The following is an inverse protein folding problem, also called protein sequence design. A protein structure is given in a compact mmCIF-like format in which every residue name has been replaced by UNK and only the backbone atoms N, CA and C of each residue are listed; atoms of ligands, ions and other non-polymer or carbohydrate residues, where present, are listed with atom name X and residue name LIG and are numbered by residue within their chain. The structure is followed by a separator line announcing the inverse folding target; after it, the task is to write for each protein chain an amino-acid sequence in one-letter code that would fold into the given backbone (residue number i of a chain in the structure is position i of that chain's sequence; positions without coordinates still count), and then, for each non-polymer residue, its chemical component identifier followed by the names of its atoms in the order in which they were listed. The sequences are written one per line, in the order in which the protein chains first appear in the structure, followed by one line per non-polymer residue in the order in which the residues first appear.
data_IF_317713397622
#
_entry.id   IF_317713397622
#
_cell.length_a   1.000
_cell.length_b   1.000
_cell.length_c   1.000
_cell.angle_alpha   90.00
_cell.angle_beta   90.00
_cell.angle_gamma   90.00
#
_symmetry.space_group_name_H-M   'P 1'
#
loop_
_entity.id
_entity.type
_entity.pdbx_description
1 polymer ?
#
# COMPACT_ATOMS: atom_id res chain seq x y z
N UNK A 1 -15.00 -8.52 -18.71
CA UNK A 1 -15.01 -8.27 -20.10
C UNK A 1 -14.41 -9.31 -21.01
N UNK A 2 -15.74 -9.46 -21.49
CA UNK A 2 -15.14 -10.60 -23.31
C UNK A 2 -14.32 -10.41 -23.91
N UNK A 3 -13.93 -11.52 -24.59
CA UNK A 3 -12.74 -11.92 -25.65
C UNK A 3 -12.91 -10.79 -27.05
N UNK A 4 -14.64 -10.02 -27.29
CA UNK A 4 -14.80 -9.38 -27.73
C UNK A 4 -14.69 -7.88 -27.68
N UNK A 5 -14.24 -7.58 -26.10
CA UNK A 5 -14.48 -6.56 -26.09
C UNK A 5 -15.69 -5.74 -25.03
N UNK A 6 -16.57 -6.31 -24.88
CA UNK A 6 -18.05 -5.70 -24.12
C UNK A 6 -17.51 -6.09 -22.54
N UNK A 7 -18.49 -5.61 -22.44
CA UNK A 7 -18.56 -5.71 -20.26
C UNK A 7 -19.48 -7.48 -20.39
N UNK A 8 -18.90 -7.74 -19.55
CA UNK A 8 -19.27 -9.38 -19.35
C UNK A 8 -20.69 -9.17 -18.29
N UNK A 9 -21.64 -9.25 -18.48
CA UNK A 9 -22.81 -9.17 -17.36
C UNK A 9 -23.49 -10.45 -16.96
N UNK A 10 -22.60 -11.59 -17.09
CA UNK A 10 -22.87 -13.10 -16.27
C UNK A 10 -23.36 -12.72 -14.93
N UNK A 11 -22.36 -11.75 -13.95
CA UNK A 11 -23.01 -11.55 -12.63
C UNK A 11 -22.97 -9.84 -12.37
N UNK A 12 -23.09 -9.81 -11.28
CA UNK A 12 -23.74 -8.65 -10.64
C UNK A 12 -22.03 -8.03 -10.29
N UNK A 13 -21.12 -8.76 -10.15
CA UNK A 13 -19.70 -8.13 -10.02
C UNK A 13 -18.77 -8.07 -11.08
N UNK A 14 -19.36 -9.04 -12.16
CA UNK A 14 -18.83 -8.73 -13.70
C UNK A 14 -18.98 -7.55 -14.05
N UNK A 15 -19.88 -6.70 -13.62
CA UNK A 15 -19.95 -5.23 -14.26
C UNK A 15 -19.72 -4.17 -13.39
N UNK A 16 -18.68 -4.87 -12.43
CA UNK A 16 -18.50 -3.50 -11.70
C UNK A 16 -16.87 -3.30 -11.55
N UNK A 17 -16.77 -1.93 -10.91
CA UNK A 17 -15.46 -1.40 -11.32
C UNK A 17 -14.85 -1.29 -9.82
N UNK A 18 -13.87 -2.34 -9.18
CA UNK A 18 -13.62 -2.32 -7.97
C UNK A 18 -12.58 -1.43 -7.58
N UNK A 19 -12.62 -0.47 -6.36
CA UNK A 19 -11.74 0.60 -6.28
C UNK A 19 -9.91 -0.11 -5.93
N UNK A 20 -10.29 -0.98 -5.09
CA UNK A 20 -8.78 -1.59 -4.48
C UNK A 20 -8.70 -2.23 -5.21
N UNK A 21 -9.16 -3.22 -6.01
CA UNK A 21 -8.66 -3.73 -7.46
C UNK A 21 -8.14 -3.25 -8.60
N UNK A 22 -8.77 -2.16 -8.74
CA UNK A 22 -7.80 -1.04 -9.73
C UNK A 22 -6.20 -0.38 -9.34
N UNK A 23 -6.99 -0.42 -8.33
CA UNK A 23 -5.24 0.09 -7.12
C UNK A 23 -4.44 -0.86 -6.91
N UNK A 24 -4.98 -2.51 -7.03
CA UNK A 24 -3.61 -3.06 -6.49
C UNK A 24 -2.83 -3.85 -8.12
N UNK A 25 -4.42 -3.68 -9.15
CA UNK A 25 -3.53 -3.93 -10.87
C UNK A 25 -3.04 -2.75 -11.37
N UNK A 26 -3.03 -1.57 -10.65
CA UNK A 26 -1.96 -0.29 -10.92
C UNK A 26 -0.91 -0.73 -10.65
N UNK A 27 -1.09 -1.13 -9.27
CA UNK A 27 0.78 -1.13 -8.33
C UNK A 27 1.23 -2.08 -8.91
N UNK A 28 0.44 -3.47 -9.59
CA UNK A 28 1.42 -4.54 -10.63
C UNK A 28 2.01 -3.88 -11.80
N UNK A 29 0.74 -3.41 -12.62
CA UNK A 29 1.42 -2.93 -14.08
C UNK A 29 2.63 -1.49 -13.51
N UNK A 30 3.26 -1.16 -12.03
CA UNK A 30 4.31 -0.21 -11.83
C UNK A 30 5.61 -1.31 -11.58
N UNK A 31 5.27 -2.41 -11.25
CA UNK A 31 6.30 -3.67 -10.52
C UNK A 31 6.86 -4.17 -11.92
N UNK A 32 5.59 -4.19 -13.18
CA UNK A 32 6.39 -4.64 -14.53
C UNK A 32 6.80 -3.37 -15.01
N UNK A 33 6.99 -2.24 -14.79
CA UNK A 33 7.82 -1.25 -15.64
C UNK A 33 6.59 -0.67 -16.70
N UNK A 34 5.10 -0.85 -16.46
CA UNK A 34 4.13 -0.34 -17.51
C UNK A 34 3.92 1.08 -16.52
N UNK A 35 4.28 2.31 -16.24
CA UNK A 35 4.15 2.89 -15.24
C UNK A 35 2.91 4.08 -16.15
N UNK A 36 3.01 4.37 -17.10
CA UNK A 36 1.65 5.16 -17.73
C UNK A 36 0.65 4.77 -17.54
N UNK A 37 0.67 3.28 -18.01
CA UNK A 37 -0.78 2.55 -17.74
C UNK A 37 -1.18 2.63 -16.45
N UNK A 38 -0.44 2.34 -15.84
CA UNK A 38 -0.41 2.23 -13.81
C UNK A 38 -1.44 3.46 -13.55
N UNK A 39 -0.43 4.40 -13.87
CA UNK A 39 -1.12 5.88 -13.29
C UNK A 39 -2.58 6.42 -14.14
N UNK A 40 -2.88 5.56 -15.33
CA UNK A 40 -3.98 6.18 -16.68
C UNK A 40 -5.13 4.96 -15.82
N UNK A 41 -5.22 3.94 -15.38
CA UNK A 41 -5.91 2.95 -14.87
C UNK A 41 -6.27 3.20 -13.18
N UNK A 42 -5.38 3.58 -12.29
CA UNK A 42 -5.27 4.39 -11.34
C UNK A 42 -6.53 6.07 -11.15
N UNK A 43 -5.86 6.66 -12.40
CA UNK A 43 -6.78 8.04 -12.38
C UNK A 43 -7.93 7.65 -12.68
N UNK A 44 -8.77 6.62 -13.29
CA UNK A 44 -10.49 6.51 -13.62
C UNK A 44 -10.54 6.34 -11.45
N UNK A 45 -10.04 5.60 -11.06
CA UNK A 45 -10.35 5.80 -9.79
C UNK A 45 -10.63 7.09 -8.94
N UNK A 46 -9.77 8.10 -9.17
CA UNK A 46 -9.29 9.34 -8.72
C UNK A 46 -10.76 10.06 -9.42
N UNK A 47 -10.75 10.08 -10.60
CA UNK A 47 -11.87 10.82 -11.43
C UNK A 47 -13.53 10.06 -10.85
N UNK A 48 -13.52 8.73 -10.82
CA UNK A 48 -14.77 8.92 -10.18
C UNK A 48 -15.13 9.55 -9.14
N UNK A 49 -13.63 9.31 -8.03
CA UNK A 49 -14.09 9.20 -6.70
C UNK A 49 -13.97 11.06 -6.10
N UNK A 50 -12.74 11.80 -6.71
CA UNK A 50 -12.75 13.00 -6.12
C UNK A 50 -12.68 14.24 -7.07
N UNK A 51 -12.65 13.39 -8.65
CA UNK A 51 -12.80 15.59 -9.46
C UNK A 51 -13.94 15.69 -9.14
N UNK A 52 -14.04 16.96 -9.70
CA UNK A 52 -15.53 18.16 -9.41
C UNK A 52 -16.57 17.65 -10.40
N UNK A 53 -16.45 17.04 -11.49
CA UNK A 53 -17.55 16.47 -12.15
C UNK A 53 -17.45 14.66 -11.91
N UNK A 54 -17.06 13.92 -10.71
CA UNK A 54 -16.90 12.93 -10.60
C UNK A 54 -18.52 12.12 -9.96
N UNK A 55 -18.42 11.23 -9.34
CA UNK A 55 -19.65 10.92 -8.97
C UNK A 55 -19.52 11.11 -7.39
N UNK A 56 -19.12 11.68 -6.55
CA UNK A 56 -18.89 12.75 -5.35
C UNK A 56 -18.22 11.62 -4.65
N UNK A 57 -17.60 10.27 -4.54
CA UNK A 57 -17.28 9.51 -3.37
C UNK A 57 -15.94 10.12 -2.35
N UNK A 58 -15.79 11.39 -2.59
CA UNK A 58 -14.81 11.94 -1.66
C UNK A 58 -14.85 11.34 0.27
N UNK A 59 -13.76 10.90 0.50
CA UNK A 59 -14.01 10.54 1.86
C UNK A 59 -14.59 9.21 2.27
N UNK A 60 -15.87 8.68 1.33
CA UNK A 60 -16.36 7.63 1.48
C UNK A 60 -16.07 6.19 0.32
N UNK A 61 -15.04 6.74 0.10
CA UNK A 61 -14.83 5.90 -1.23
C UNK A 61 -15.43 4.63 -1.40
N UNK A 62 -16.07 3.40 -2.39
CA UNK A 62 -17.45 2.51 -2.18
C UNK A 62 -16.34 1.08 -2.32
N UNK A 63 -16.64 -0.01 -2.15
CA UNK A 63 -15.80 -0.93 -2.76
C UNK A 63 -16.18 -0.94 -4.31
N UNK A 64 -17.24 -1.04 -4.84
CA UNK A 64 -17.19 -1.04 -6.16
C UNK A 64 -18.71 0.20 -6.38
N UNK A 65 -18.47 0.92 -7.78
CA UNK A 65 -19.53 1.23 -9.04
C UNK A 65 -19.72 0.18 -10.42
N UNK A 66 -20.35 0.40 -10.79
CA UNK A 66 -21.16 0.19 -12.36
C UNK A 66 -21.25 1.51 -12.68
N UNK A 67 -21.18 1.17 -14.41
CA UNK A 67 -21.18 2.33 -15.57
C UNK A 67 -22.46 2.96 -15.12
N UNK A 68 -23.77 2.88 -14.59
CA UNK A 68 -24.10 4.52 -14.36
C UNK A 68 -24.03 4.86 -12.68
N UNK A 69 -22.99 4.94 -11.71
CA UNK A 69 -22.41 5.36 -10.96
C UNK A 69 -22.97 5.07 -9.74
N UNK A 70 -23.92 3.63 -9.98
CA UNK A 70 -24.74 3.34 -9.08
C UNK A 70 -23.40 2.60 -7.77
N UNK A 71 -23.30 2.75 -6.66
CA UNK A 71 -22.04 2.17 -5.61
C UNK A 71 -22.81 1.20 -4.61
N UNK A 72 -21.28 0.00 -4.40
CA UNK A 72 -21.78 -1.11 -3.22
C UNK A 72 -21.35 -0.58 -2.46
N UNK A 73 -21.20 -0.43 -1.31
CA UNK A 73 -20.48 -0.55 -0.10
C UNK A 73 -19.46 0.79 0.08
N UNK A 74 -20.08 2.12 0.97
CA UNK A 74 -19.13 2.70 0.81
C UNK A 74 -18.49 3.05 1.89
N UNK A 75 -17.05 3.82 2.08
CA UNK A 75 -16.55 3.86 3.33
C UNK A 75 -15.91 2.47 3.48
N UNK A 76 -15.13 1.80 1.88
CA UNK A 76 -15.01 0.32 2.31
C UNK A 76 -13.03 0.57 2.35
N UNK A 77 -12.39 -0.50 3.25
CA UNK A 77 -11.10 -0.97 3.03
C UNK A 77 -10.33 -1.09 2.63
N UNK A 78 -10.70 -1.90 1.00
CA UNK A 78 -10.20 -2.03 -0.29
C UNK A 78 -9.63 -0.66 -0.80
N UNK A 79 -10.14 0.14 -1.23
CA UNK A 79 -9.60 1.35 -1.80
C UNK A 79 -7.82 2.10 -0.87
N UNK A 80 -7.53 1.20 0.03
CA UNK A 80 -6.32 1.59 0.41
C UNK A 80 -5.51 0.74 -0.14
N UNK A 81 -5.30 -0.22 -1.08
CA UNK A 81 -4.41 -0.72 -2.12
C UNK A 81 -3.56 0.54 -2.72
N UNK A 82 -4.29 1.77 -2.87
CA UNK A 82 -3.29 2.60 -3.36
C UNK A 82 -2.04 3.01 -2.70
N UNK A 83 -1.86 2.71 -1.90
CA UNK A 83 -0.86 2.75 -1.01
C UNK A 83 0.52 1.65 -1.17
N UNK A 84 -0.10 0.48 -2.25
CA UNK A 84 0.62 -0.80 -2.59
C UNK A 84 1.94 0.20 -3.92
N UNK A 85 0.87 1.17 -4.70
CA UNK A 85 1.82 1.96 -5.96
C UNK A 85 2.91 3.13 -4.85
N UNK A 86 2.41 3.23 -4.09
CA UNK A 86 3.76 4.11 -3.19
C UNK A 86 4.51 2.94 -2.83
N UNK A 87 4.01 1.81 -2.65
CA UNK A 87 5.37 0.82 -2.58
C UNK A 87 6.36 1.02 -3.49
N UNK A 88 5.34 0.62 -4.58
CA UNK A 88 6.32 0.38 -5.66
C UNK A 88 7.24 1.66 -6.19
N UNK A 89 6.78 2.88 -5.83
CA UNK A 89 7.54 4.58 -6.20
C UNK A 89 8.83 4.58 -5.11
N UNK A 90 8.65 4.32 -3.98
CA UNK A 90 9.84 4.29 -3.00
C UNK A 90 9.99 2.89 -2.47
N UNK A 91 10.71 2.17 -3.45
CA UNK A 91 10.58 0.66 -2.89
C UNK A 91 12.15 0.90 -2.47
N UNK A 92 12.23 0.37 -0.61
CA UNK A 92 13.49 0.41 -0.23
C UNK A 92 14.45 -0.45 -0.53
N UNK A 93 15.13 0.01 -0.25
CA UNK A 93 16.63 -0.89 -0.87
C UNK A 93 16.58 -2.25 0.22
N UNK A 94 16.06 -3.25 0.29
CA UNK A 94 16.03 -4.44 0.53
C UNK A 94 17.44 -5.02 0.83
N UNK A 95 18.01 -4.85 2.23
CA UNK A 95 19.40 -5.78 2.26
C UNK A 95 19.69 -7.07 1.32
N UNK A 96 20.14 -7.31 0.51
CA UNK A 96 20.64 -8.48 -0.14
C UNK A 96 21.28 -9.02 1.03
N UNK A 97 21.17 -9.79 1.89
CA UNK A 97 21.88 -10.15 2.82
C UNK A 97 21.90 -11.75 2.38
N UNK A 98 23.07 -12.31 1.20
CA UNK A 98 23.23 -13.96 0.86
C UNK A 98 23.49 -14.09 2.10
N UNK A 99 22.28 -15.13 2.03
CA UNK A 99 22.55 -16.09 3.07
C UNK A 99 23.78 -17.57 3.63
N UNK A 100 24.17 -16.67 4.90
CA UNK A 100 25.02 -17.65 5.62
C UNK A 100 24.51 -17.92 6.65
N UNK A 101 23.75 -18.62 7.33
CA UNK A 101 23.11 -18.88 8.28
C UNK A 101 23.81 -20.43 9.00
N UNK A 102 24.71 -20.22 9.76
CA UNK A 102 24.66 -21.47 10.52
C UNK A 102 24.06 -21.00 12.09
N UNK A 103 22.83 -22.29 11.94
CA UNK A 103 22.42 -21.94 13.47
C UNK A 103 23.19 -22.54 14.44
N UNK A 104 23.56 -21.83 15.71
CA UNK A 104 23.83 -22.84 16.64
C UNK A 104 22.88 -23.40 17.77
N UNK A 105 22.59 -24.62 17.93
CA UNK A 105 21.18 -24.97 18.35
C UNK A 105 21.23 -24.67 19.68
N UNK A 106 22.31 -24.11 20.55
CA UNK A 106 22.11 -23.77 22.04
C UNK A 106 21.34 -22.53 22.34
N UNK A 107 21.19 -21.98 21.81
CA UNK A 107 19.84 -20.47 21.41
C UNK A 107 18.99 -20.74 22.09
N UNK A 108 18.01 -22.22 22.00
CA UNK A 108 16.79 -22.51 21.91
C UNK A 108 16.18 -22.48 23.14
N UNK A 109 17.15 -22.82 23.71
CA UNK A 109 16.51 -23.41 25.26
C UNK A 109 16.17 -22.30 26.76
N UNK A 110 15.97 -21.16 26.07
CA UNK A 110 15.20 -20.42 26.56
C UNK A 110 13.88 -19.90 26.20
N UNK A 111 12.99 -20.16 25.31
CA UNK A 111 11.94 -19.75 24.75
C UNK A 111 11.62 -20.01 23.48
N UNK A 112 10.67 -21.51 23.84
CA UNK A 112 10.51 -22.30 22.27
C UNK A 112 9.37 -21.37 21.32
N UNK A 113 8.07 -20.45 21.99
CA UNK A 113 6.84 -19.92 21.56
C UNK A 113 6.79 -18.78 20.61
N UNK A 114 8.73 -18.25 20.99
CA UNK A 114 8.46 -16.89 20.05
C UNK A 114 10.02 -16.88 19.11
N UNK A 115 10.26 -18.12 18.67
CA UNK A 115 11.83 -18.10 17.92
C UNK A 115 11.65 -18.10 16.63
N UNK A 116 10.56 -18.33 16.12
CA UNK A 116 9.48 -18.00 14.53
C UNK A 116 9.42 -16.72 14.41
N UNK A 117 8.84 -15.82 15.21
CA UNK A 117 8.44 -14.73 15.26
C UNK A 117 9.52 -14.07 15.67
N UNK A 118 10.42 -14.27 16.52
CA UNK A 118 11.54 -13.38 16.65
C UNK A 118 12.81 -13.30 15.82
N UNK A 119 13.01 -14.26 14.98
CA UNK A 119 13.33 -14.80 13.58
C UNK A 119 13.20 -14.03 12.53
N UNK A 120 11.41 -13.61 12.26
CA UNK A 120 10.31 -12.86 11.46
C UNK A 120 10.83 -11.44 11.70
N UNK A 121 10.69 -11.21 13.03
CA UNK A 121 10.64 -9.93 13.57
C UNK A 121 11.90 -9.18 13.13
N UNK A 122 13.11 -10.04 13.07
CA UNK A 122 14.61 -9.67 12.72
C UNK A 122 14.72 -9.31 11.23
N UNK A 123 14.14 -10.31 10.28
CA UNK A 123 14.08 -10.61 8.96
C UNK A 123 13.23 -9.16 8.72
N UNK A 124 11.97 -9.02 9.12
CA UNK A 124 11.35 -7.64 8.64
C UNK A 124 11.93 -6.20 9.14
N UNK A 125 12.78 -6.40 10.17
CA UNK A 125 13.47 -5.26 10.53
C UNK A 125 14.26 -4.30 8.85
N UNK A 126 13.34 -3.19 8.89
CA UNK A 126 14.17 -2.28 7.40
C UNK A 126 15.68 -1.72 8.27
N UNK A 127 16.37 -1.30 7.48
CA UNK A 127 17.44 -1.27 7.74
C UNK A 127 17.16 0.37 8.36
N UNK A 128 17.98 0.82 9.37
CA UNK A 128 17.34 2.31 10.31
C UNK A 128 17.80 3.27 8.87
N UNK A 129 16.90 4.10 8.40
CA UNK A 129 17.04 4.97 7.67
C UNK A 129 18.34 5.97 8.24
N UNK A 130 19.13 6.24 7.68
CA UNK A 130 19.90 7.42 8.35
C UNK A 130 19.39 9.05 8.54
N UNK A 131 18.17 9.11 9.51
CA UNK A 131 17.71 10.10 9.78
C UNK A 131 19.05 11.26 9.43
N UNK A 132 18.85 11.58 8.48
CA UNK A 132 19.21 13.17 8.00
C UNK A 132 18.15 14.24 9.03
N UNK A 133 18.64 14.10 10.48
CA UNK A 133 17.56 14.94 11.02
C UNK A 133 17.91 16.06 10.62
N UNK A 134 16.94 16.88 9.71
CA UNK A 134 16.62 18.35 9.54
C UNK A 134 16.90 19.14 10.56
N UNK A 135 17.86 20.21 10.04
CA UNK A 135 18.56 21.11 11.25
C UNK A 135 16.97 22.15 12.52
N UNK A 136 16.20 21.76 11.47
CA UNK A 136 14.44 21.92 12.58
C UNK A 136 14.33 21.17 13.06
N UNK A 137 14.35 19.71 12.79
CA UNK A 137 13.88 19.07 14.01
C UNK A 137 15.17 18.74 15.15
N UNK A 138 16.34 18.97 14.88
CA UNK A 138 17.38 19.29 15.80
C UNK A 138 17.20 20.67 16.98
N UNK A 139 16.59 21.66 16.31
CA UNK A 139 16.16 22.68 16.90
C UNK A 139 15.40 22.35 17.86
N UNK A 140 13.86 21.74 17.36
CA UNK A 140 12.55 21.70 17.79
C UNK A 140 13.04 20.88 19.26
N UNK A 141 13.65 19.73 19.07
CA UNK A 141 14.00 19.08 20.02
C UNK A 141 14.56 19.23 21.59
N UNK A 142 15.89 20.48 20.81
CA UNK A 142 16.46 21.24 22.05
C UNK A 142 15.71 22.24 22.51
N UNK A 143 14.53 22.83 21.73
CA UNK A 143 13.48 23.58 22.56
C UNK A 143 12.55 22.62 23.50
N UNK A 144 12.51 21.50 23.34
CA UNK A 144 11.19 20.79 23.76
C UNK A 144 11.76 20.19 25.00
N UNK A 145 13.24 19.78 25.02
CA UNK A 145 14.13 19.37 26.17
C UNK A 145 14.46 20.71 27.16
N UNK A 146 14.87 22.12 26.25
CA UNK A 146 14.97 23.50 27.67
C UNK A 146 13.98 23.39 27.92
N UNK A 147 12.43 23.85 27.54
CA UNK A 147 11.11 24.40 28.01
C UNK A 147 10.89 22.84 28.66
N UNK A 148 11.04 21.86 29.05
CA UNK A 148 10.68 20.68 29.78
C UNK A 148 8.95 20.55 29.57
N UNK A 149 8.27 20.23 28.18
CA UNK A 149 7.47 19.57 27.98
C UNK A 149 7.51 17.75 27.85
N UNK A 150 7.95 17.47 28.76
CA UNK A 150 7.72 16.13 28.76
C UNK A 150 6.51 15.50 28.71
#
# INVERSE_FOLDING_TARGET
MLPDGTVDMSDMQSREIWSGVTYAVAATMMQEGLMDMAFHTASGVYEAAWSEQGLGYSFQTPEAWNTSGQYRSLSYMRPLAIWAMQWTLSRPKLHKQEMNFKVNEDSLLGHPHHAGFEKLARFLKLPEEESSKSYAQSLFDYACKKFGYS
#
